data_IF_532882172060
#
_entry.id   IF_532882172060
#
_cell.length_a   1.000
_cell.length_b   1.000
_cell.length_c   1.000
_cell.angle_alpha   90.00
_cell.angle_beta   90.00
_cell.angle_gamma   90.00
#
_symmetry.space_group_name_H-M   'P 1'
#
loop_
_entity.id
_entity.type
_entity.pdbx_description
1 polymer ?
#
# COMPACT_ATOMS: atom_id res chain seq x y z
N UNK A 1 -23.37 5.11 15.87
CA UNK A 1 -22.38 4.27 16.55
C UNK A 1 -22.73 3.58 15.10
N UNK A 2 -21.52 3.44 13.89
CA UNK A 2 -21.23 2.61 12.99
C UNK A 2 -19.81 2.70 12.47
N UNK A 3 -18.50 2.38 13.22
CA UNK A 3 -17.73 2.33 12.40
C UNK A 3 -17.23 1.92 11.01
N UNK A 4 -17.54 0.67 10.89
CA UNK A 4 -17.35 0.23 9.82
C UNK A 4 -17.99 0.77 8.86
N UNK A 5 -19.49 0.93 9.05
CA UNK A 5 -19.49 2.08 7.67
C UNK A 5 -19.24 3.22 7.47
N UNK A 6 -18.74 3.67 8.91
CA UNK A 6 -18.19 5.37 8.26
C UNK A 6 -17.00 4.61 7.54
N UNK A 7 -15.98 3.68 7.95
CA UNK A 7 -14.78 3.43 7.27
C UNK A 7 -14.96 2.72 5.62
N UNK A 8 -15.76 2.39 5.79
CA UNK A 8 -16.39 1.85 4.37
C UNK A 8 -16.47 3.31 3.05
N UNK A 9 -17.46 4.33 3.85
CA UNK A 9 -17.80 5.69 3.60
C UNK A 9 -16.42 6.24 3.39
N UNK A 10 -15.44 6.04 3.72
CA UNK A 10 -14.11 6.58 4.17
C UNK A 10 -12.98 6.14 3.03
N UNK A 11 -13.45 4.92 2.23
CA UNK A 11 -12.26 4.15 1.48
C UNK A 11 -11.88 5.21 0.22
N UNK A 12 -12.42 6.02 -0.28
CA UNK A 12 -11.94 6.78 -1.48
C UNK A 12 -11.10 7.41 -1.03
N UNK A 13 -11.13 8.01 0.13
CA UNK A 13 -10.26 9.55 0.79
C UNK A 13 -8.88 8.46 1.54
N UNK A 14 -9.40 7.74 1.86
CA UNK A 14 -8.22 6.99 2.85
C UNK A 14 -7.26 5.87 1.20
N UNK A 15 -7.38 5.41 0.36
CA UNK A 15 -7.14 5.41 -1.16
C UNK A 15 -6.23 6.70 -1.71
N UNK A 16 -7.01 7.85 -1.79
CA UNK A 16 -6.06 9.11 -1.79
C UNK A 16 -4.90 9.17 -1.17
N UNK A 17 -5.27 9.37 0.24
CA UNK A 17 -4.06 9.72 1.21
C UNK A 17 -2.80 8.85 0.90
N UNK A 18 -3.04 7.25 0.63
CA UNK A 18 -2.61 6.40 0.63
C UNK A 18 -1.22 6.43 -0.35
N UNK A 19 -1.99 7.21 -1.81
CA UNK A 19 -1.42 6.87 -2.79
C UNK A 19 -0.71 8.22 -3.08
N UNK A 20 -1.44 9.48 -2.74
CA UNK A 20 -0.82 11.00 -3.44
C UNK A 20 0.42 11.39 -3.01
N UNK A 21 1.45 10.77 -2.02
CA UNK A 21 2.35 11.19 -1.31
C UNK A 21 3.32 10.58 -2.02
N UNK A 22 3.15 9.43 -2.97
CA UNK A 22 3.90 8.49 -3.26
C UNK A 22 4.13 8.67 -4.98
N UNK A 23 3.40 9.84 -5.41
CA UNK A 23 3.14 9.65 -7.02
C UNK A 23 4.26 11.40 -7.15
N UNK A 24 5.13 10.68 -7.96
CA UNK A 24 5.71 12.14 -8.63
C UNK A 24 5.83 12.55 -9.76
N UNK A 25 5.09 13.57 -10.60
CA UNK A 25 5.59 13.58 -12.33
C UNK A 25 4.46 12.09 -12.80
N UNK A 26 3.74 11.23 -11.84
CA UNK A 26 2.67 10.59 -12.84
C UNK A 26 3.42 9.39 -12.33
N UNK A 27 4.29 9.01 -11.62
CA UNK A 27 4.97 8.03 -11.10
C UNK A 27 5.39 7.39 -9.80
N UNK A 28 5.20 6.44 -9.73
CA UNK A 28 5.62 5.76 -8.07
C UNK A 28 6.93 6.35 -7.57
N UNK A 29 7.24 7.02 -6.74
CA UNK A 29 8.33 7.79 -5.67
C UNK A 29 8.22 6.88 -4.29
N UNK A 30 9.13 6.57 -3.90
CA UNK A 30 9.39 6.03 -2.17
C UNK A 30 9.68 6.34 -1.85
N UNK A 31 10.94 7.34 -1.89
CA UNK A 31 12.11 8.34 -1.67
C UNK A 31 11.59 8.88 0.05
N UNK A 32 10.56 9.23 0.25
CA UNK A 32 10.06 9.65 1.49
C UNK A 32 9.55 8.33 2.34
N UNK A 33 9.25 7.03 1.89
CA UNK A 33 9.42 5.98 2.98
C UNK A 33 10.68 5.48 2.69
N UNK A 34 11.46 6.02 2.38
CA UNK A 34 13.06 5.06 2.73
C UNK A 34 13.34 4.20 1.62
N UNK A 35 12.77 3.62 1.17
CA UNK A 35 12.86 2.67 0.11
C UNK A 35 13.81 3.12 -1.10
N UNK A 36 14.53 2.32 -0.92
CA UNK A 36 16.04 2.09 -2.25
C UNK A 36 15.15 1.15 -3.30
N UNK A 37 15.28 2.23 -4.66
CA UNK A 37 14.34 0.88 -5.84
C UNK A 37 15.28 0.04 -5.88
N UNK A 38 16.87 1.01 -6.23
CA UNK A 38 17.78 -0.42 -7.00
C UNK A 38 18.07 -1.57 -5.65
N UNK A 39 17.78 -1.42 -4.57
CA UNK A 39 18.07 -2.42 -3.91
C UNK A 39 17.27 -3.33 -3.60
N UNK A 40 15.78 -2.79 -3.76
CA UNK A 40 14.16 -3.77 -4.23
C UNK A 40 14.42 -4.33 -5.18
N UNK A 41 14.96 -3.97 -6.62
CA UNK A 41 15.16 -4.23 -7.75
C UNK A 41 16.44 -5.64 -7.64
N UNK A 42 16.90 -5.79 -6.63
CA UNK A 42 17.84 -6.76 -6.34
C UNK A 42 17.06 -7.96 -6.15
N UNK A 43 16.42 -7.63 -5.32
CA UNK A 43 15.59 -8.81 -4.72
C UNK A 43 14.90 -10.16 -5.79
N UNK A 44 15.45 -11.17 -5.66
CA UNK A 44 14.70 -12.33 -6.53
C UNK A 44 13.82 -13.42 -5.88
N UNK A 45 13.15 -13.12 -5.07
CA UNK A 45 12.14 -13.48 -3.96
C UNK A 45 11.68 -12.47 -3.09
N UNK A 46 10.20 -12.58 -2.86
CA UNK A 46 9.58 -11.84 -2.32
C UNK A 46 8.56 -12.99 -1.14
N UNK A 47 8.32 -12.91 0.03
CA UNK A 47 7.59 -13.33 0.73
C UNK A 47 7.03 -12.66 1.60
N UNK A 48 5.14 -13.02 1.43
CA UNK A 48 4.40 -12.44 2.13
C UNK A 48 4.22 -13.08 3.48
N UNK A 49 3.81 -12.57 4.22
CA UNK A 49 3.49 -13.33 5.44
C UNK A 49 2.35 -12.16 6.34
N UNK A 50 1.37 -12.87 6.76
CA UNK A 50 0.18 -12.33 7.20
C UNK A 50 -0.79 -13.15 7.55
N UNK A 51 -1.62 -12.73 8.48
CA UNK A 51 -2.85 -13.58 8.60
C UNK A 51 -4.44 -12.95 8.17
N UNK A 52 -5.50 -13.44 8.03
CA UNK A 52 -6.73 -13.01 8.08
C UNK A 52 -6.91 -11.90 6.62
N UNK A 53 -7.57 -10.87 6.91
CA UNK A 53 -7.64 -10.09 5.65
C UNK A 53 -6.67 -9.71 5.48
N UNK A 54 -5.28 -9.15 6.01
CA UNK A 54 -4.44 -9.22 5.70
C UNK A 54 -3.45 -9.85 4.57
N UNK A 55 -3.73 -11.13 4.78
CA UNK A 55 -3.29 -12.36 4.08
C UNK A 55 -4.04 -12.31 2.81
N UNK A 56 -5.70 -12.10 2.41
CA UNK A 56 -5.98 -11.88 1.71
C UNK A 56 -5.67 -10.82 0.63
N UNK A 57 -5.38 -9.72 0.81
CA UNK A 57 -4.41 -8.25 0.43
C UNK A 57 -3.29 -8.84 -0.07
N UNK A 58 -2.51 -9.52 0.79
CA UNK A 58 -1.27 -9.92 -0.38
C UNK A 58 -1.68 -11.06 -0.82
N UNK A 59 -2.25 -11.78 -1.12
CA UNK A 59 -2.67 -12.91 -2.10
C UNK A 59 -3.22 -11.84 -3.60
N UNK A 60 -4.35 -11.18 -3.19
CA UNK A 60 -5.14 -10.52 -4.41
C UNK A 60 -3.85 -9.30 -4.93
N UNK A 61 -2.58 -8.82 -4.38
CA UNK A 61 -1.81 -8.57 -5.09
C UNK A 61 -1.45 -7.06 -6.03
#
# INVERSE_FOLDING_TARGET
EHFMLKEIHEQPTAVRTTITPRIVNGMPDFASDGIDINKLSSYRQIFIVACGTAMHAGMVG
#
